data_IF_113415582619
#
_entry.id   IF_113415582619
#
_cell.length_a   1.000
_cell.length_b   1.000
_cell.length_c   1.000
_cell.angle_alpha   90.00
_cell.angle_beta   90.00
_cell.angle_gamma   90.00
#
_symmetry.space_group_name_H-M   'P 1'
#
loop_
_entity.id
_entity.type
_entity.pdbx_description
1 polymer ?
#
# COMPACT_ATOMS: atom_id res chain seq x y z
N UNK A 1 4.37 16.48 6.27
CA UNK A 1 4.17 15.73 5.71
C UNK A 1 2.30 15.84 5.73
N UNK A 2 1.99 16.56 4.98
CA UNK A 2 0.29 16.62 4.61
C UNK A 2 -0.67 15.53 4.80
N UNK A 3 -0.46 14.78 3.75
CA UNK A 3 -1.27 13.56 3.65
C UNK A 3 -0.95 12.17 4.53
N UNK A 4 0.18 12.21 5.13
CA UNK A 4 0.00 11.33 5.71
C UNK A 4 0.26 9.97 5.59
N UNK A 5 0.40 9.63 4.10
CA UNK A 5 0.20 8.38 3.22
C UNK A 5 1.80 7.50 2.79
N UNK A 6 1.49 6.24 3.17
CA UNK A 6 2.76 5.46 2.40
C UNK A 6 2.04 4.62 1.64
N UNK A 7 2.78 4.18 0.64
CA UNK A 7 2.55 3.40 -0.59
C UNK A 7 3.48 2.00 -0.69
N UNK A 8 2.76 0.95 -0.91
CA UNK A 8 3.46 -0.13 -0.97
C UNK A 8 3.30 -1.18 -2.37
N UNK A 9 4.02 -0.77 -2.74
CA UNK A 9 4.05 -1.99 -3.81
C UNK A 9 4.72 -3.40 -4.20
N UNK A 10 3.90 -4.42 -3.73
CA UNK A 10 4.03 -5.94 -3.32
C UNK A 10 4.29 -6.96 -4.33
N UNK A 11 5.69 -7.74 -4.50
CA UNK A 11 5.76 -8.73 -5.25
C UNK A 11 5.14 -9.63 -5.29
N UNK A 12 5.08 -10.92 -5.91
CA UNK A 12 4.95 -11.95 -5.64
C UNK A 12 5.91 -13.07 -5.00
N UNK A 13 6.61 -12.54 -3.71
CA UNK A 13 7.15 -12.88 -2.95
C UNK A 13 6.34 -13.08 -1.81
N UNK A 14 5.54 -12.13 -1.29
CA UNK A 14 4.97 -12.39 0.06
C UNK A 14 3.80 -13.27 0.48
N UNK A 15 3.59 -14.45 -0.17
CA UNK A 15 2.35 -15.13 0.12
C UNK A 15 3.14 -16.34 1.19
N UNK A 16 3.95 -15.42 2.09
CA UNK A 16 4.48 -16.50 3.84
C UNK A 16 4.28 -16.01 4.73
N UNK A 17 4.13 -14.68 4.86
CA UNK A 17 3.77 -14.19 6.27
C UNK A 17 2.90 -13.10 6.22
N UNK A 18 1.62 -13.11 6.35
CA UNK A 18 0.41 -12.72 6.52
C UNK A 18 0.72 -11.77 7.98
N UNK A 19 1.03 -12.78 8.91
CA UNK A 19 1.02 -12.10 10.44
C UNK A 19 2.43 -10.47 10.29
N UNK A 20 3.17 -10.76 9.50
CA UNK A 20 4.18 -10.25 9.47
C UNK A 20 3.67 -8.64 8.79
N UNK A 21 3.37 -8.90 8.03
CA UNK A 21 2.38 -7.56 6.87
C UNK A 21 1.27 -6.99 8.15
N UNK A 22 0.54 -7.49 9.04
CA UNK A 22 -0.52 -7.22 9.42
C UNK A 22 0.58 -6.41 10.58
N UNK A 23 1.64 -6.88 11.31
CA UNK A 23 1.84 -6.32 12.73
C UNK A 23 2.63 -4.85 11.86
N UNK A 24 3.65 -4.75 10.60
CA UNK A 24 4.20 -3.84 9.84
C UNK A 24 3.17 -2.93 9.42
N UNK A 25 1.56 -3.23 9.07
CA UNK A 25 0.57 -2.28 8.96
C UNK A 25 0.35 -1.58 10.16
N UNK A 26 0.31 -2.34 11.42
CA UNK A 26 -0.68 -1.66 12.69
C UNK A 26 0.68 -0.84 13.22
N UNK A 27 1.84 -0.94 12.95
CA UNK A 27 2.64 -0.45 13.28
C UNK A 27 2.56 1.25 12.79
N UNK A 28 2.76 1.09 11.23
CA UNK A 28 3.17 2.07 10.67
C UNK A 28 1.50 2.93 10.77
N UNK A 29 0.22 2.37 11.00
CA UNK A 29 -0.93 2.99 10.90
C UNK A 29 -0.89 3.63 12.81
N UNK A 30 0.08 2.98 13.26
CA UNK A 30 -0.60 3.95 14.89
C UNK A 30 0.67 5.00 14.67
N UNK A 31 1.06 5.41 13.80
CA UNK A 31 1.95 6.57 13.57
C UNK A 31 0.95 7.99 13.08
N UNK A 32 -0.14 7.25 12.94
CA UNK A 32 -1.10 7.89 11.93
C UNK A 32 -0.97 8.35 10.52
N UNK A 33 -0.61 6.89 10.03
CA UNK A 33 -0.36 7.08 8.86
C UNK A 33 -1.32 6.04 7.89
N UNK A 34 -1.80 6.34 6.71
CA UNK A 34 -2.69 5.35 5.77
C UNK A 34 -1.51 4.90 5.08
N UNK A 35 -1.81 3.30 5.12
CA UNK A 35 -1.02 2.40 4.37
C UNK A 35 -2.08 2.01 3.07
N UNK A 36 -1.64 2.11 1.46
CA UNK A 36 -2.15 1.63 0.49
C UNK A 36 -1.35 0.32 -0.17
N UNK A 37 -1.82 -0.42 -0.43
CA UNK A 37 -1.05 -1.69 -1.03
C UNK A 37 -1.25 -2.07 -2.30
N UNK A 38 -0.76 -2.01 -3.47
CA UNK A 38 -0.31 -2.41 -4.78
C UNK A 38 0.26 -3.93 -5.13
N UNK A 39 -0.56 -4.30 -6.17
CA UNK A 39 0.50 -5.56 -6.70
C UNK A 39 1.40 -4.99 -7.54
N UNK A 40 2.43 -5.33 -8.33
CA UNK A 40 2.87 -5.17 -9.54
C UNK A 40 2.05 -5.73 -10.95
N UNK A 41 1.55 -6.87 -10.83
CA UNK A 41 0.22 -6.31 -12.09
C UNK A 41 -0.90 -5.15 -12.00
N UNK A 42 -0.69 -4.30 -10.76
CA UNK A 42 -1.88 -3.32 -10.47
C UNK A 42 -1.15 -2.39 -10.87
N UNK A 43 0.31 -2.35 -11.04
CA UNK A 43 0.68 -1.42 -11.74
C UNK A 43 1.25 -1.42 -13.37
N UNK A 44 1.55 -2.47 -13.46
CA UNK A 44 1.59 -3.22 -14.90
C UNK A 44 0.44 -3.15 -15.83
N UNK A 45 -0.19 -3.53 -15.13
CA UNK A 45 -2.05 -3.89 -16.51
C UNK A 45 -3.32 -3.03 -16.26
N UNK A 46 -2.92 -2.48 -14.59
CA UNK A 46 -3.77 -1.53 -14.53
C UNK A 46 -3.64 -0.29 -14.10
N UNK A 47 -2.76 0.68 -14.37
CA UNK A 47 -1.86 1.73 -13.77
C UNK A 47 -2.97 2.70 -13.73
N UNK A 48 -4.59 3.12 -14.43
CA UNK A 48 -5.24 3.95 -14.02
C UNK A 48 -6.00 3.70 -13.26
N UNK A 49 -6.13 2.26 -12.55
CA UNK A 49 -6.87 1.84 -11.70
C UNK A 49 -6.20 2.23 -9.63
N UNK A 50 -4.67 2.33 -10.45
CA UNK A 50 -3.77 2.78 -9.19
C UNK A 50 -3.76 4.72 -9.24
N UNK A 51 -3.96 5.11 -10.38
CA UNK A 51 -3.62 6.54 -10.42
C UNK A 51 -5.19 7.39 -9.50
N UNK A 52 -6.58 6.37 -10.17
CA UNK A 52 -7.49 6.88 -9.42
C UNK A 52 -7.63 6.46 -7.57
N UNK A 53 -7.23 5.86 -7.12
CA UNK A 53 -6.91 5.36 -5.76
C UNK A 53 -6.22 6.32 -5.09
N UNK A 54 -5.01 6.70 -6.01
CA UNK A 54 -3.89 7.75 -5.33
C UNK A 54 -4.56 9.27 -5.36
N UNK A 55 -5.20 9.22 -6.15
CA UNK A 55 -5.89 10.74 -6.13
C UNK A 55 -7.55 11.22 -5.30
N UNK A 56 -7.32 10.10 -4.15
CA UNK A 56 -8.34 10.24 -3.34
C UNK A 56 -7.76 10.72 -1.96
N UNK A 57 -6.19 10.79 -1.92
CA UNK A 57 -5.34 11.03 -1.00
C UNK A 57 -4.63 12.40 -1.13
N UNK A 58 -4.83 12.67 -2.15
CA UNK A 58 -4.31 14.34 -2.88
C UNK A 58 -5.29 15.24 -2.53
#
# INVERSE_FOLDING_TARGET
HKAKLVIEIDGNQHKSNQQYDKDRTEIIESYGLKVIRFQNSDIDDNFEMVRKRLMKYI
#
